data_IF_107126406993
#
_entry.id   IF_107126406993
#
_cell.length_a   1.000
_cell.length_b   1.000
_cell.length_c   1.000
_cell.angle_alpha   90.00
_cell.angle_beta   90.00
_cell.angle_gamma   90.00
#
_symmetry.space_group_name_H-M   'P 1'
#
loop_
_entity.id
_entity.type
_entity.pdbx_description
1 polymer ?
#
# COMPACT_ATOMS: atom_id res chain seq x y z
N UNK A 1 21.64 24.49 -8.99
CA UNK A 1 21.85 24.15 -8.06
C UNK A 1 21.01 23.26 -7.21
N UNK A 2 20.21 22.66 -7.57
CA UNK A 2 19.62 21.42 -6.22
C UNK A 2 20.35 20.60 -5.58
N UNK A 3 20.18 20.66 -4.15
CA UNK A 3 21.12 19.82 -2.85
C UNK A 3 19.96 18.69 -2.90
N UNK A 4 21.07 17.82 -3.42
CA UNK A 4 20.56 16.54 -2.67
C UNK A 4 19.81 15.93 -1.23
N UNK A 5 18.81 16.12 -0.93
CA UNK A 5 18.28 15.76 0.31
C UNK A 5 18.17 14.27 0.11
N UNK A 6 18.96 13.65 0.13
CA UNK A 6 18.97 12.08 0.19
C UNK A 6 18.46 11.70 1.93
N UNK A 7 17.69 12.11 1.85
CA UNK A 7 16.46 11.28 3.24
C UNK A 7 16.65 9.72 3.20
N UNK A 8 18.14 9.44 4.30
CA UNK A 8 18.00 7.83 4.55
C UNK A 8 16.91 7.07 4.84
N UNK A 9 16.23 6.21 3.64
CA UNK A 9 14.73 5.72 3.73
C UNK A 9 14.62 5.14 4.58
N UNK A 10 13.68 4.64 5.41
CA UNK A 10 13.47 3.60 5.92
C UNK A 10 13.75 2.32 4.83
N UNK A 11 14.95 1.50 5.54
CA UNK A 11 15.42 0.15 4.21
C UNK A 11 14.63 -0.54 4.96
N UNK A 12 13.55 -1.41 3.52
CA UNK A 12 12.96 -2.17 3.83
C UNK A 12 13.94 -2.69 4.67
N UNK A 13 13.08 -3.62 5.65
CA UNK A 13 13.49 -4.83 6.51
C UNK A 13 13.92 -5.83 5.59
N UNK A 14 15.30 -6.59 6.10
CA UNK A 14 15.81 -7.50 5.11
C UNK A 14 15.20 -8.74 5.22
N UNK A 15 14.71 -9.66 3.88
CA UNK A 15 13.87 -10.33 3.78
C UNK A 15 14.34 -11.57 4.79
N UNK A 16 14.00 -11.86 5.86
CA UNK A 16 14.81 -12.62 6.93
C UNK A 16 14.96 -14.33 6.03
N UNK A 17 16.53 -14.69 7.02
CA UNK A 17 16.94 -15.72 5.97
C UNK A 17 15.73 -16.77 6.27
N UNK A 18 15.21 -16.94 7.39
CA UNK A 18 14.10 -17.88 7.89
C UNK A 18 12.68 -17.06 7.99
N UNK A 19 12.03 -17.80 7.50
CA UNK A 19 10.48 -17.47 7.97
C UNK A 19 9.99 -16.85 9.08
N UNK A 20 9.46 -15.53 9.27
CA UNK A 20 8.99 -15.52 11.09
C UNK A 20 7.77 -15.69 10.40
N UNK A 21 7.18 -16.25 11.46
CA UNK A 21 5.46 -16.25 11.43
C UNK A 21 5.20 -15.73 12.68
N UNK A 22 4.15 -14.41 12.61
CA UNK A 22 3.60 -13.88 13.41
C UNK A 22 2.10 -13.94 13.67
N UNK A 23 2.13 -13.66 15.50
CA UNK A 23 0.87 -13.39 15.60
C UNK A 23 0.76 -12.16 15.95
N UNK A 24 -0.58 -11.74 15.55
CA UNK A 24 -0.64 -10.04 15.43
C UNK A 24 -1.48 -10.07 17.01
N UNK A 25 -1.27 -9.05 17.75
CA UNK A 25 -1.54 -8.33 18.36
C UNK A 25 -3.53 -8.45 18.89
N UNK A 26 -4.01 -9.14 19.91
CA UNK A 26 -5.27 -9.46 19.78
C UNK A 26 -5.90 -10.04 18.50
N UNK A 27 -5.04 -11.02 18.49
CA UNK A 27 -5.47 -11.91 17.54
C UNK A 27 -6.48 -12.68 18.16
N UNK A 28 -7.95 -13.52 17.38
CA UNK A 28 -8.57 -14.07 18.16
C UNK A 28 -8.26 -15.41 17.68
N UNK A 29 -8.61 -16.25 19.09
CA UNK A 29 -8.28 -17.92 18.97
C UNK A 29 -8.79 -18.49 17.78
N UNK A 30 -7.52 -19.42 17.15
CA UNK A 30 -8.00 -20.18 16.09
C UNK A 30 -7.39 -19.23 14.58
N UNK A 31 -7.45 -18.00 14.45
CA UNK A 31 -6.61 -17.20 13.28
C UNK A 31 -5.30 -18.11 13.13
N UNK A 32 -4.94 -18.62 12.16
CA UNK A 32 -3.44 -18.75 11.59
C UNK A 32 -2.93 -17.45 11.81
N UNK A 33 -1.04 -18.15 12.24
CA UNK A 33 -0.43 -17.11 11.82
C UNK A 33 0.16 -17.10 10.55
N UNK A 34 0.50 -15.72 9.93
CA UNK A 34 1.12 -15.34 8.96
C UNK A 34 2.96 -15.26 8.94
N UNK A 35 3.11 -15.40 7.97
CA UNK A 35 4.72 -15.45 7.86
C UNK A 35 5.02 -13.59 7.18
N UNK A 36 6.27 -12.95 8.02
CA UNK A 36 6.07 -11.94 7.26
C UNK A 36 7.48 -12.09 6.06
N UNK A 37 6.57 -11.98 4.46
CA UNK A 37 7.70 -12.44 3.92
C UNK A 37 7.94 -10.98 3.50
N UNK A 38 7.85 -10.05 3.75
CA UNK A 38 8.04 -8.74 3.08
C UNK A 38 7.45 -8.31 1.64
N UNK A 39 6.29 -9.22 1.52
CA UNK A 39 5.60 -9.07 0.60
C UNK A 39 4.36 -8.39 0.98
N UNK A 40 3.67 -8.33 2.11
CA UNK A 40 2.56 -7.63 2.61
C UNK A 40 2.89 -7.43 3.68
N UNK A 41 1.96 -6.46 4.31
CA UNK A 41 1.90 -5.99 5.61
C UNK A 41 0.98 -6.13 6.55
N UNK A 42 1.65 -6.08 7.50
CA UNK A 42 0.44 -6.83 9.22
C UNK A 42 0.33 -6.06 10.10
N UNK A 43 -0.96 -5.44 10.64
CA UNK A 43 -1.28 -4.78 11.45
C UNK A 43 -0.54 -5.55 12.52
N UNK A 44 -0.46 -4.61 13.90
CA UNK A 44 0.60 -4.72 14.96
C UNK A 44 1.66 -5.25 15.07
N UNK A 45 2.76 -5.03 13.91
CA UNK A 45 3.64 -6.06 13.91
C UNK A 45 4.75 -4.58 14.16
N UNK A 46 5.43 -4.30 15.15
CA UNK A 46 6.22 -2.83 15.27
C UNK A 46 7.19 -2.23 13.86
N UNK A 47 7.58 -3.75 13.47
CA UNK A 47 8.67 -3.07 12.10
C UNK A 47 7.87 -2.71 11.02
N UNK A 48 7.02 -3.37 11.14
CA UNK A 48 5.68 -3.07 9.61
C UNK A 48 5.00 -2.04 9.52
N UNK A 49 5.06 -1.44 10.97
CA UNK A 49 4.03 -0.20 11.42
C UNK A 49 4.07 1.08 10.39
N UNK A 50 5.33 1.05 10.13
CA UNK A 50 5.33 2.29 9.14
C UNK A 50 5.08 1.87 7.40
N UNK A 51 4.91 0.57 6.85
CA UNK A 51 4.60 0.11 5.86
C UNK A 51 3.01 0.14 5.89
N UNK A 52 2.72 -0.62 7.22
CA UNK A 52 1.20 -1.03 7.17
C UNK A 52 0.40 0.39 7.79
N UNK A 53 0.47 1.59 8.28
CA UNK A 53 -0.01 2.91 8.33
C UNK A 53 -0.25 3.52 7.04
N UNK A 54 1.24 3.24 6.60
CA UNK A 54 1.27 4.56 4.99
C UNK A 54 -0.13 3.36 3.73
N UNK A 55 -0.22 2.28 3.57
CA UNK A 55 -1.24 1.58 3.45
C UNK A 55 -2.52 1.77 3.42
N UNK A 56 -2.92 1.70 5.26
CA UNK A 56 -4.04 2.19 6.08
C UNK A 56 -4.56 3.31 5.37
N UNK A 57 -3.65 4.14 4.78
CA UNK A 57 -3.70 5.70 4.75
C UNK A 57 -4.43 5.66 3.57
N UNK A 58 -4.26 4.91 2.77
CA UNK A 58 -4.91 4.86 1.30
C UNK A 58 -6.18 4.00 1.45
N UNK A 59 -6.74 3.02 2.08
CA UNK A 59 -7.24 2.41 2.30
C UNK A 59 -8.43 3.33 2.95
N UNK A 60 -8.67 4.31 4.49
CA UNK A 60 -9.04 5.07 4.91
C UNK A 60 -9.57 6.08 3.94
N UNK A 61 -8.79 6.66 2.87
CA UNK A 61 -9.61 7.56 2.41
C UNK A 61 -10.23 6.86 1.01
N UNK A 62 -9.70 5.61 0.71
CA UNK A 62 -10.79 4.66 -0.57
C UNK A 62 -12.20 4.72 0.25
N UNK A 63 -11.99 3.97 1.46
CA UNK A 63 -13.57 4.02 2.63
C UNK A 63 -14.41 5.06 2.67
N UNK A 64 -13.95 6.33 2.89
CA UNK A 64 -14.84 7.20 2.35
C UNK A 64 -15.04 7.81 0.89
N UNK A 65 -14.72 7.22 -0.26
CA UNK A 65 -15.03 7.39 -1.62
C UNK A 65 -16.08 6.25 -2.03
N UNK A 66 -16.10 4.96 -1.15
CA UNK A 66 -17.05 3.62 -1.62
C UNK A 66 -18.26 3.55 -0.64
N UNK A 67 -19.29 4.29 -0.26
CA UNK A 67 -20.39 4.43 0.82
C UNK A 67 -21.03 3.63 0.03
N UNK A 68 -22.03 2.23 0.33
CA UNK A 68 -23.32 1.95 -0.18
C UNK A 68 -22.68 1.44 -1.21
N UNK A 69 -21.47 1.05 -1.94
CA UNK A 69 -20.95 0.28 -3.06
C UNK A 69 -20.72 -1.43 -2.54
N UNK A 70 -20.79 -1.75 -4.10
CA UNK A 70 -20.53 -3.37 -4.02
C UNK A 70 -18.97 -2.98 -4.48
N UNK A 71 -17.84 -3.17 -3.70
CA UNK A 71 -16.53 -3.40 -3.76
C UNK A 71 -16.01 -4.56 -3.77
N UNK A 72 -14.65 -5.20 -5.02
CA UNK A 72 -14.03 -6.16 -5.07
C UNK A 72 -12.22 -5.19 -4.38
N UNK A 73 -11.79 -6.17 -3.34
CA UNK A 73 -10.75 -5.54 -3.13
C UNK A 73 -9.73 -6.84 -3.59
N UNK A 74 -9.04 -6.60 -5.01
CA UNK A 74 -7.95 -7.59 -5.33
C UNK A 74 -6.39 -7.74 -4.72
N UNK A 75 -6.01 -8.95 -4.45
CA UNK A 75 -4.72 -9.14 -3.91
C UNK A 75 -4.80 -8.62 -2.21
N UNK A 76 -5.87 -8.35 -1.65
CA UNK A 76 -6.41 -8.47 -0.12
C UNK A 76 -5.03 -8.34 0.61
N UNK A 77 -4.22 -9.47 0.76
CA UNK A 77 -3.48 -9.95 1.46
C UNK A 77 -3.67 -10.54 2.94
N UNK A 78 -3.60 -9.60 3.76
CA UNK A 78 -4.11 -10.26 5.10
C UNK A 78 -5.76 -9.87 5.88
N UNK A 79 -5.72 -8.67 4.67
CA UNK A 79 -7.62 -8.31 5.03
C UNK A 79 -7.70 -7.53 5.75
N UNK A 80 -6.98 -6.82 6.63
CA UNK A 80 -7.09 -5.51 6.82
C UNK A 80 -7.64 -4.51 6.07
N UNK A 81 -7.35 -4.50 5.12
CA UNK A 81 -7.79 -3.11 3.64
C UNK A 81 -9.28 -3.64 3.66
N UNK A 82 -9.49 -4.58 3.19
CA UNK A 82 -10.72 -5.57 2.89
C UNK A 82 -12.05 -4.59 4.24
N UNK A 83 -11.76 -5.03 5.58
CA UNK A 83 -12.36 -4.67 6.74
C UNK A 83 -12.68 -3.60 6.70
N UNK A 84 -11.57 -2.65 6.42
CA UNK A 84 -11.75 -0.89 6.45
C UNK A 84 -12.60 -0.73 5.33
N UNK A 85 -12.78 -0.90 4.29
CA UNK A 85 -13.46 -0.53 3.16
C UNK A 85 -14.86 -1.01 3.51
N UNK A 86 -15.56 -2.25 4.32
CA UNK A 86 -16.64 -2.52 4.99
C UNK A 86 -17.14 -1.96 6.16
N UNK A 87 -16.53 -1.05 6.41
CA UNK A 87 -17.26 0.02 7.28
C UNK A 87 -18.18 1.17 6.67
N UNK A 88 -18.09 0.87 5.50
CA UNK A 88 -18.70 2.16 4.37
C UNK A 88 -19.46 1.29 3.48
N UNK A 89 -18.52 0.53 2.27
CA UNK A 89 -19.32 -0.12 1.34
C UNK A 89 -20.60 -0.73 1.97
N UNK A 90 -21.21 -1.18 1.02
CA UNK A 90 -22.62 -2.33 1.40
C UNK A 90 -22.25 -3.56 1.33
N UNK A 91 -20.89 -3.98 0.50
CA UNK A 91 -20.63 -5.38 0.37
C UNK A 91 -19.36 -4.85 -0.30
N UNK A 92 -18.17 -6.20 0.19
CA UNK A 92 -16.69 -6.05 0.02
C UNK A 92 -16.68 -7.65 0.19
N UNK A 93 -15.79 -7.93 -1.31
CA UNK A 93 -15.29 -9.14 -1.22
C UNK A 93 -13.97 -9.04 -1.83
N UNK A 94 -13.47 -9.33 -0.72
CA UNK A 94 -11.39 -9.39 -0.62
C UNK A 94 -11.10 -10.87 -1.05
N UNK A 95 -10.76 -10.57 -2.36
CA UNK A 95 -9.64 -11.55 -3.52
C UNK A 95 -8.33 -11.66 -3.44
N UNK A 96 -7.53 -13.16 -3.03
CA UNK A 96 -6.24 -13.35 -2.66
C UNK A 96 -5.72 -14.67 -3.12
N UNK A 97 -4.90 -14.82 -3.98
CA UNK A 97 -4.55 -16.28 -4.18
C UNK A 97 -3.85 -17.14 -2.99
N UNK A 98 -3.14 -16.51 -2.21
CA UNK A 98 -2.66 -17.25 -1.12
C UNK A 98 -3.22 -17.30 -0.34
N UNK A 99 -3.39 -19.10 -0.11
CA UNK A 99 -4.37 -19.79 0.91
C UNK A 99 -4.31 -19.50 2.12
N UNK A 100 -2.60 -19.08 2.66
CA UNK A 100 -2.59 -18.97 4.01
C UNK A 100 -2.94 -17.14 4.70
N UNK A 101 -2.54 -16.40 3.39
CA UNK A 101 -3.65 -15.08 3.66
C UNK A 101 -5.16 -14.69 3.31
N UNK A 102 -6.04 -15.84 2.52
CA UNK A 102 -6.98 -16.25 2.38
C UNK A 102 -7.78 -16.48 3.83
N UNK A 103 -6.91 -17.92 4.14
CA UNK A 103 -7.48 -18.20 5.21
C UNK A 103 -7.77 -17.60 6.76
N UNK A 104 -6.28 -16.73 6.79
CA UNK A 104 -6.02 -15.79 7.88
C UNK A 104 -7.26 -14.54 7.76
N UNK A 105 -7.41 -14.00 6.42
CA UNK A 105 -8.44 -13.22 6.65
C UNK A 105 -9.78 -13.40 6.56
N UNK A 106 -10.20 -14.94 5.76
CA UNK A 106 -11.47 -15.41 6.70
C UNK A 106 -11.75 -15.42 8.03
N UNK A 107 -10.65 -15.76 8.40
CA UNK A 107 -10.59 -16.38 10.44
C UNK A 107 -10.65 -14.99 11.21
N UNK A 108 -10.00 -13.80 10.48
CA UNK A 108 -10.00 -13.05 11.35
C UNK A 108 -11.17 -11.73 10.90
N UNK A 109 -11.57 -11.70 9.76
CA UNK A 109 -12.58 -10.43 9.39
C UNK A 109 -13.64 -11.12 9.22
N UNK A 110 -14.46 -10.74 10.58
CA UNK A 110 -16.17 -11.48 9.96
C UNK A 110 -16.57 -10.22 10.50
N UNK A 111 -17.66 -9.82 9.43
CA UNK A 111 -18.85 -9.10 9.26
C UNK A 111 -19.83 -9.54 8.09
N UNK A 112 -20.72 -8.48 8.52
CA UNK A 112 -21.99 -9.51 7.59
C UNK A 112 -21.88 -8.96 6.07
N UNK A 113 -21.32 -8.05 5.75
CA UNK A 113 -21.37 -7.72 4.14
C UNK A 113 -19.50 -7.45 3.96
N UNK A 114 -19.04 -8.44 4.55
CA UNK A 114 -17.54 -8.71 4.24
C UNK A 114 -17.45 -10.36 3.81
N UNK A 115 -16.89 -10.93 3.18
CA UNK A 115 -16.53 -12.11 2.22
C UNK A 115 -15.00 -12.27 1.95
N UNK A 116 -14.25 -13.23 1.80
CA UNK A 116 -13.10 -13.45 1.07
C UNK A 116 -12.96 -14.63 0.39
N UNK A 117 -12.59 -14.36 -0.75
CA UNK A 117 -12.66 -15.36 -2.14
C UNK A 117 -11.08 -15.70 -1.92
N UNK A 118 -11.11 -17.19 -2.83
CA UNK A 118 -9.19 -17.38 -3.02
C UNK A 118 -9.37 -17.68 -4.69
N UNK A 119 -9.04 -16.62 -5.24
CA UNK A 119 -8.92 -16.72 -6.42
C UNK A 119 -6.99 -15.66 -7.24
N UNK A 120 -6.73 -15.87 -8.07
CA UNK A 120 -6.05 -14.67 -9.04
C UNK A 120 -6.69 -13.63 -9.60
N UNK A 121 -6.15 -12.93 -9.50
CA UNK A 121 -6.27 -10.91 -9.52
C UNK A 121 -6.88 -11.26 -11.02
N UNK A 122 -6.73 -12.08 -11.90
CA UNK A 122 -6.98 -12.29 -13.65
C UNK A 122 -7.75 -12.36 -13.78
N UNK A 123 -8.86 -13.61 -12.74
CA UNK A 123 -10.30 -13.97 -12.80
C UNK A 123 -11.15 -13.17 -12.49
N UNK A 124 -10.83 -11.73 -11.68
CA UNK A 124 -11.90 -10.63 -12.18
C UNK A 124 -13.19 -10.53 -12.65
N UNK A 125 -14.23 -10.96 -11.93
CA UNK A 125 -15.55 -10.81 -12.77
C UNK A 125 -16.76 -10.41 -12.11
N UNK A 126 -17.09 -9.39 -12.67
CA UNK A 126 -18.25 -8.50 -12.20
C UNK A 126 -19.49 -8.73 -12.05
N UNK A 127 -20.62 -8.09 -11.70
CA UNK A 127 -20.35 -6.28 -11.38
C UNK A 127 -20.07 -6.47 -10.47
N UNK A 128 -18.83 -4.99 -10.02
CA UNK A 128 -18.95 -4.17 -8.96
C UNK A 128 -18.66 -2.72 -9.22
N UNK A 129 -18.97 -2.11 -8.03
CA UNK A 129 -19.34 -0.52 -8.41
C UNK A 129 -18.12 0.04 -8.05
N UNK A 130 -17.12 -0.83 -7.55
CA UNK A 130 -15.63 -0.11 -7.46
C UNK A 130 -14.52 -1.23 -7.35
N UNK A 131 -13.50 -1.30 -7.92
CA UNK A 131 -12.49 -2.13 -7.90
C UNK A 131 -11.40 -1.30 -6.82
N UNK A 132 -10.71 -2.14 -5.48
CA UNK A 132 -9.23 -1.38 -5.28
C UNK A 132 -8.24 -2.48 -5.38
N UNK A 133 -7.01 -2.21 -5.78
CA UNK A 133 -6.21 -2.84 -6.56
C UNK A 133 -4.77 -1.95 -6.18
N UNK A 134 -4.33 -2.33 -4.87
CA UNK A 134 -3.63 -1.65 -4.34
C UNK A 134 -1.61 -2.75 -3.97
N UNK A 135 -0.79 -1.76 -4.40
CA UNK A 135 0.69 -2.20 -4.33
C UNK A 135 0.80 -3.78 -4.85
N UNK A 136 0.33 -3.78 -5.93
CA UNK A 136 0.47 -5.21 -6.45
C UNK A 136 0.48 -5.19 -8.35
N UNK A 137 0.03 -3.79 -8.82
CA UNK A 137 0.53 -3.84 -9.95
C UNK A 137 2.13 -3.93 -10.95
N UNK A 138 2.73 -3.61 -9.72
CA UNK A 138 3.93 -3.88 -9.71
C UNK A 138 4.89 -5.53 -9.83
N UNK A 139 3.80 -6.21 -9.34
CA UNK A 139 4.12 -7.78 -9.58
C UNK A 139 3.53 -8.58 -10.62
N UNK A 140 2.75 -7.78 -11.34
CA UNK A 140 1.63 -8.16 -12.55
C UNK A 140 2.72 -8.56 -13.96
N UNK A 141 2.70 -9.64 -14.49
CA UNK A 141 3.38 -9.74 -15.60
C UNK A 141 2.94 -9.07 -16.99
N UNK A 142 1.07 -9.50 -17.19
CA UNK A 142 0.49 -8.60 -17.86
C UNK A 142 -0.56 -7.91 -17.75
N UNK A 143 0.27 -6.01 -17.20
CA UNK A 143 -0.59 -5.66 -16.71
C UNK A 143 -1.73 -4.80 -17.96
N UNK A 144 -1.61 -4.76 -19.13
CA UNK A 144 -2.69 -4.71 -20.05
C UNK A 144 -4.13 -5.51 -20.24
N UNK A 145 -3.95 -6.23 -19.85
CA UNK A 145 -4.77 -7.73 -19.80
C UNK A 145 -5.85 -7.31 -18.21
N UNK A 146 -4.86 -7.22 -17.23
CA UNK A 146 -5.38 -7.42 -15.76
C UNK A 146 -6.07 -5.73 -15.82
N UNK A 147 -5.48 -4.62 -16.47
CA UNK A 147 -6.33 -3.67 -16.35
C UNK A 147 -7.46 -3.71 -17.04
N UNK A 148 -7.56 -4.27 -18.62
CA UNK A 148 -9.31 -4.60 -19.41
C UNK A 148 -9.87 -5.40 -18.41
N UNK A 149 -9.73 -6.51 -17.97
CA UNK A 149 -10.14 -7.13 -16.84
C UNK A 149 -10.97 -5.90 -15.75
N UNK A 150 -10.27 -5.39 -14.93
CA UNK A 150 -10.38 -4.70 -14.16
C UNK A 150 -11.72 -3.71 -14.51
N UNK A 151 -11.50 -2.96 -15.89
CA UNK A 151 -12.10 -1.86 -16.22
C UNK A 151 -13.22 -2.37 -17.09
N UNK A 152 -13.39 -3.75 -17.08
CA UNK A 152 -14.70 -4.69 -17.60
C UNK A 152 -15.63 -4.82 -16.33
N UNK A 153 -15.09 -5.37 -15.29
CA UNK A 153 -15.62 -5.39 -14.10
C UNK A 153 -16.08 -4.78 -13.47
N UNK A 154 -15.80 -3.25 -13.36
CA UNK A 154 -15.90 -1.89 -12.77
C UNK A 154 -16.25 -0.81 -13.22
N UNK A 155 -17.08 0.32 -13.22
CA UNK A 155 -16.75 1.59 -13.95
C UNK A 155 -16.20 2.56 -12.92
N UNK A 156 -15.63 2.16 -11.44
CA UNK A 156 -14.45 2.92 -10.84
C UNK A 156 -13.62 1.74 -10.24
N UNK A 157 -12.03 2.01 -10.93
CA UNK A 157 -10.94 1.56 -9.78
C UNK A 157 -10.04 2.72 -9.36
N UNK A 158 -9.29 2.23 -8.09
CA UNK A 158 -8.75 2.49 -7.33
C UNK A 158 -7.29 1.97 -7.47
N UNK A 159 -6.44 2.20 -8.11
CA UNK A 159 -5.40 1.37 -8.30
C UNK A 159 -4.12 2.03 -7.37
N UNK A 160 -2.93 1.58 -7.21
CA UNK A 160 -1.72 2.29 -6.42
C UNK A 160 -0.88 1.50 -6.54
N UNK A 161 0.61 1.93 -7.19
CA UNK A 161 2.13 1.23 -6.72
C UNK A 161 2.59 2.53 -6.00
N UNK A 162 4.10 1.76 -5.77
CA UNK A 162 5.34 2.59 -5.36
C UNK A 162 5.62 3.58 -6.00
N UNK A 163 6.02 4.80 -6.09
CA UNK A 163 6.70 5.84 -6.67
C UNK A 163 8.24 5.24 -6.85
N UNK A 164 9.32 4.67 -8.13
CA UNK A 164 10.59 4.57 -7.71
C UNK A 164 10.95 5.36 -7.65
N UNK A 165 10.72 7.13 -8.05
CA UNK A 165 11.74 7.97 -8.12
C UNK A 165 12.03 8.36 -6.55
N UNK A 166 11.59 8.20 -5.76
CA UNK A 166 11.49 7.80 -3.46
C UNK A 166 11.57 6.47 -3.77
N UNK A 167 11.36 5.35 -4.48
CA UNK A 167 11.49 4.46 -3.54
C UNK A 167 13.15 3.61 -3.91
N UNK A 168 13.10 3.44 -5.37
CA UNK A 168 15.00 2.94 -6.12
C UNK A 168 15.70 3.90 -5.79
N UNK A 169 16.99 3.34 -5.30
CA UNK A 169 18.25 4.33 -5.52
C UNK A 169 17.95 4.73 -6.66
N UNK A 170 18.93 6.52 -6.30
CA UNK A 170 19.14 7.11 -7.75
C UNK A 170 19.68 6.41 -8.83
N UNK A 171 19.32 6.93 -10.40
CA UNK A 171 19.52 6.07 -10.95
C UNK A 171 19.56 4.89 -11.25
N UNK A 172 18.74 4.04 -10.37
CA UNK A 172 18.32 2.30 -10.90
C UNK A 172 16.46 2.65 -11.53
N UNK A 173 16.97 2.03 -12.27
CA UNK A 173 15.51 0.96 -12.76
C UNK A 173 14.31 0.39 -11.61
N UNK A 174 15.11 0.33 -10.72
CA UNK A 174 14.08 -0.25 -9.40
C UNK A 174 15.11 -0.63 -8.26
N UNK A 175 14.38 -0.51 -7.53
CA UNK A 175 14.59 -1.27 -6.03
C UNK A 175 15.01 -2.19 -5.79
N UNK A 176 15.43 -2.30 -4.53
CA UNK A 176 15.96 -3.51 -4.28
C UNK A 176 14.99 -4.85 -3.93
N UNK A 177 13.73 -4.63 -3.94
CA UNK A 177 12.76 -5.41 -3.83
C UNK A 177 13.12 -6.26 -4.85
N UNK A 178 12.86 -8.03 -4.35
CA UNK A 178 12.66 -8.88 -5.29
C UNK A 178 11.74 -9.69 -5.66
N UNK A 179 10.28 -8.77 -5.23
CA UNK A 179 9.69 -9.35 -5.48
C UNK A 179 8.92 -8.24 -6.71
N UNK A 180 9.19 -6.88 -6.65
CA UNK A 180 8.94 -6.18 -8.00
C UNK A 180 10.00 -6.89 -9.18
N UNK A 181 8.70 -6.73 -10.45
CA UNK A 181 8.64 -6.75 -11.51
C UNK A 181 9.30 -5.33 -12.48
N UNK A 182 8.69 -4.95 -11.91
CA UNK A 182 8.62 -3.28 -12.84
C UNK A 182 8.17 -2.06 -11.29
N UNK A 183 8.88 -0.61 -11.50
CA UNK A 183 8.86 0.30 -10.66
C UNK A 183 8.08 1.16 -11.62
N UNK A 184 7.16 2.29 -11.40
CA UNK A 184 6.74 3.10 -12.42
C UNK A 184 7.29 4.45 -11.74
N UNK A 185 7.90 5.17 -12.83
CA UNK A 185 7.33 7.05 -12.97
C UNK A 185 6.02 7.16 -12.91
N UNK A 186 5.78 8.80 -12.36
CA UNK A 186 4.42 9.00 -12.87
C UNK A 186 4.08 9.31 -14.33
N UNK A 187 4.98 9.40 -15.05
CA UNK A 187 4.48 9.38 -16.26
C UNK A 187 4.42 7.68 -17.08
N UNK A 188 5.05 7.02 -16.70
CA UNK A 188 4.83 5.47 -16.92
C UNK A 188 3.87 4.76 -16.51
N UNK A 189 3.54 5.22 -15.35
CA UNK A 189 1.98 5.07 -14.60
C UNK A 189 0.63 5.48 -15.49
N UNK A 190 1.18 6.73 -15.32
CA UNK A 190 0.01 7.44 -16.13
C UNK A 190 -0.29 6.32 -17.41
N UNK A 191 0.62 6.01 -18.63
CA UNK A 191 0.77 5.30 -19.77
C UNK A 191 0.47 4.02 -19.65
N UNK A 192 0.62 3.56 -18.44
CA UNK A 192 0.10 2.25 -18.61
C UNK A 192 -1.51 2.31 -18.23
N UNK A 193 -2.18 2.99 -17.60
CA UNK A 193 -3.76 2.92 -16.94
C UNK A 193 -4.34 3.95 -17.87
N UNK A 194 -3.89 4.82 -19.07
CA UNK A 194 -4.83 5.40 -19.92
C UNK A 194 -5.45 4.77 -21.10
N UNK A 195 -4.81 4.02 -21.66
CA UNK A 195 -5.51 2.55 -22.38
C UNK A 195 -6.76 2.00 -22.25
N UNK A 196 -6.63 1.82 -20.56
CA UNK A 196 -7.71 1.02 -20.30
C UNK A 196 -8.75 1.20 -19.70
N UNK A 197 -8.69 3.02 -19.59
CA UNK A 197 -9.58 3.73 -18.63
C UNK A 197 -9.77 4.94 -19.28
N UNK A 198 -11.59 5.65 -19.27
CA UNK A 198 -11.56 6.97 -19.95
C UNK A 198 -11.16 8.13 -19.07
N UNK A 199 -10.95 7.80 -17.81
CA UNK A 199 -10.25 9.00 -17.15
C UNK A 199 -9.33 8.00 -16.03
N UNK A 200 -8.40 8.90 -15.80
CA UNK A 200 -7.31 8.42 -14.78
C UNK A 200 -6.94 9.66 -14.09
N UNK A 201 -7.28 9.90 -12.79
CA UNK A 201 -7.10 11.18 -11.86
C UNK A 201 -5.77 10.36 -11.01
N UNK A 202 -4.58 11.03 -10.87
CA UNK A 202 -3.54 10.46 -10.11
C UNK A 202 -3.33 11.34 -8.91
N UNK A 203 -3.34 10.92 -7.78
CA UNK A 203 -2.68 11.33 -6.47
C UNK A 203 -2.29 10.45 -6.11
N UNK A 204 -0.48 11.80 -4.94
CA UNK A 204 0.28 11.30 -4.72
C UNK A 204 0.22 10.83 -2.88
N UNK A 205 0.93 10.03 -2.34
CA UNK A 205 0.77 9.89 -1.06
C UNK A 205 1.68 10.71 -0.47
N UNK A 206 1.87 11.00 0.47
CA UNK A 206 3.15 12.09 1.03
C UNK A 206 2.75 11.80 2.39
N UNK A 207 4.07 12.55 3.45
CA UNK A 207 4.33 12.17 4.62
C UNK A 207 3.50 13.60 5.23
N UNK A 208 2.70 13.73 6.22
CA UNK A 208 2.11 14.58 7.32
C UNK A 208 2.53 14.45 8.89
N UNK A 209 2.07 15.21 9.11
CA UNK A 209 2.22 15.21 10.82
C UNK A 209 3.43 14.94 11.30
N UNK A 210 3.75 14.14 12.27
CA UNK A 210 5.18 13.95 12.86
C UNK A 210 6.18 13.47 11.79
N UNK A 211 5.93 12.47 10.77
CA UNK A 211 6.74 12.14 9.17
C UNK A 211 7.01 13.23 9.03
N UNK A 212 6.30 14.06 8.48
CA UNK A 212 6.71 15.67 7.64
C UNK A 212 7.99 16.06 8.36
N UNK A 213 7.63 16.57 9.40
CA UNK A 213 8.65 16.94 10.76
C UNK A 213 9.72 16.20 10.91
N UNK A 214 9.93 15.14 11.20
CA UNK A 214 11.05 14.21 10.84
C UNK A 214 11.79 13.97 9.54
N UNK A 215 10.98 14.29 8.68
CA UNK A 215 11.51 14.12 7.19
C UNK A 215 12.35 15.29 7.25
N UNK A 216 11.67 16.36 7.45
CA UNK A 216 12.72 18.13 6.97
C UNK A 216 13.90 17.92 8.62
N UNK A 217 13.32 17.21 9.52
CA UNK A 217 14.63 17.58 10.60
C UNK A 217 15.63 16.64 10.10
N UNK A 218 15.44 15.36 9.13
CA UNK A 218 16.37 14.50 9.22
C UNK A 218 17.23 15.33 7.54
N UNK A 219 17.25 16.18 7.14
CA UNK A 219 17.02 16.78 6.16
C UNK A 219 18.61 18.14 5.99
N UNK A 220 17.98 18.83 7.95
CA UNK A 220 18.78 19.33 8.29
C UNK A 220 19.89 18.48 9.19
N UNK A 221 20.34 17.50 8.99
CA UNK A 221 20.98 16.82 9.62
C UNK A 221 21.02 16.26 10.97
N UNK A 222 19.92 16.21 11.34
CA UNK A 222 19.30 15.40 12.60
C UNK A 222 19.50 13.64 12.47
N UNK A 223 19.92 13.04 11.85
CA UNK A 223 19.93 12.20 11.65
C UNK A 223 21.66 11.58 11.88
N UNK A 224 22.24 12.86 11.75
CA UNK A 224 23.92 12.74 12.13
C UNK A 224 24.03 13.31 13.42
N UNK A 225 23.04 13.96 14.36
CA UNK A 225 22.95 14.12 15.63
C UNK A 225 23.05 12.53 16.56
N UNK A 226 21.61 12.55 16.33
CA UNK A 226 20.86 11.12 16.87
C UNK A 226 22.27 10.08 16.93
N UNK A 227 23.04 9.85 15.81
CA UNK A 227 24.36 8.76 15.33
C UNK A 227 25.43 9.29 16.41
N UNK A 228 25.32 10.53 16.66
CA UNK A 228 26.47 10.98 17.24
C UNK A 228 25.95 10.32 19.14
N UNK A 229 24.82 10.64 19.02
CA UNK A 229 24.90 10.54 20.74
C UNK A 229 24.41 9.32 20.90
N UNK A 230 24.35 8.27 19.84
CA UNK A 230 23.86 7.23 19.93
C UNK A 230 22.68 6.69 20.37
N UNK A 231 21.68 7.29 20.41
CA UNK A 231 19.75 7.61 20.18
C UNK A 231 19.28 6.95 19.32
N UNK A 232 20.05 6.59 17.94
CA UNK A 232 19.18 6.67 17.25
C UNK A 232 18.40 5.23 17.23
N UNK A 233 18.67 4.36 17.94
CA UNK A 233 17.95 2.93 17.65
C UNK A 233 16.76 3.40 19.06
N UNK A 234 17.23 3.57 20.08
CA UNK A 234 15.92 4.32 21.24
C UNK A 234 14.98 4.97 20.59
N UNK A 235 15.05 6.22 19.58
CA UNK A 235 14.40 6.81 19.33
C UNK A 235 13.41 6.31 18.49
N UNK A 236 14.28 5.35 17.39
CA UNK A 236 13.62 4.60 16.43
C UNK A 236 12.16 3.71 17.29
N UNK A 237 12.71 2.76 18.15
CA UNK A 237 11.94 1.89 19.01
C UNK A 237 10.58 2.80 19.60
N UNK A 238 10.63 4.03 19.62
CA UNK A 238 9.40 4.66 20.11
C UNK A 238 8.37 5.27 19.18
N UNK A 239 9.30 5.92 18.18
CA UNK A 239 8.93 6.94 17.01
C UNK A 239 8.41 5.55 15.84
N UNK A 240 8.81 4.65 15.38
CA UNK A 240 7.90 3.85 14.83
C UNK A 240 6.68 3.67 15.13
N UNK A 241 6.32 2.48 15.82
CA UNK A 241 5.27 2.12 17.18
C UNK A 241 3.77 3.97 17.10
N UNK A 242 4.38 4.54 17.16
CA UNK A 242 3.53 5.96 17.26
C UNK A 242 2.92 6.60 16.02
N UNK A 243 3.60 5.77 14.60
CA UNK A 243 3.32 6.24 13.72
C UNK A 243 2.00 5.82 13.56
N UNK A 244 1.08 6.71 12.75
CA UNK A 244 -0.38 6.22 12.35
C UNK A 244 -0.86 6.44 10.62
N UNK A 245 -2.29 6.18 10.40
CA UNK A 245 -2.32 6.44 9.05
C UNK A 245 -2.39 8.04 9.39
N UNK A 246 -3.00 9.07 9.88
CA UNK A 246 -3.20 10.47 9.50
C UNK A 246 -1.47 11.20 9.02
N UNK A 247 -0.32 10.42 9.55
CA UNK A 247 0.82 10.91 9.27
C UNK A 247 1.09 10.77 7.86
N UNK A 248 0.43 10.61 7.40
CA UNK A 248 0.48 10.38 5.54
C UNK A 248 -0.94 11.37 5.41
N UNK A 249 -0.82 11.69 3.93
CA UNK A 249 -1.55 12.25 3.11
C UNK A 249 -2.11 12.56 1.38
N UNK A 250 -2.87 11.98 0.69
CA UNK A 250 -2.67 12.19 -0.45
C UNK A 250 -3.21 12.96 -1.00
N UNK A 251 -2.35 13.67 -1.69
CA UNK A 251 -2.73 15.32 -2.59
C UNK A 251 -2.90 14.49 -4.53
N UNK A 252 -3.97 16.19 -4.99
CA UNK A 252 -3.66 15.30 -6.46
C UNK A 252 -2.80 16.01 -7.01
N UNK A 253 -2.17 15.96 -8.28
CA UNK A 253 -1.43 16.72 -8.73
C UNK A 253 -1.08 18.19 -9.46
N UNK A 254 -2.48 18.72 -9.04
CA UNK A 254 -2.32 20.33 -8.80
C UNK A 254 -2.13 21.07 -7.53
N UNK A 255 -1.64 20.10 -6.48
CA UNK A 255 -1.57 20.34 -5.13
C UNK A 255 0.31 20.28 -4.78
N UNK A 256 0.67 19.40 -5.34
CA UNK A 256 1.95 18.72 -5.04
C UNK A 256 2.27 17.82 -6.09
N UNK A 257 3.96 18.16 -6.17
CA UNK A 257 4.57 17.56 -7.36
C UNK A 257 4.83 15.82 -6.72
N UNK A 258 4.08 15.37 -7.88
CA UNK A 258 4.03 13.72 -7.83
C UNK A 258 5.33 12.81 -7.70
N UNK A 259 6.48 13.73 -8.52
CA UNK A 259 7.32 13.25 -8.50
C UNK A 259 8.36 13.08 -6.81
N UNK A 260 8.00 13.66 -5.82
CA UNK A 260 7.98 13.45 -4.58
C UNK A 260 7.56 12.90 -3.92
N UNK A 261 6.38 12.18 -4.62
CA UNK A 261 5.67 10.96 -3.75
C UNK A 261 5.97 9.96 -3.34
N UNK A 262 5.84 9.54 -2.28
CA UNK A 262 6.14 8.21 -1.70
C UNK A 262 5.49 6.65 -3.00
N UNK A 263 3.92 7.01 -2.66
CA UNK A 263 3.04 6.27 -3.51
C UNK A 263 2.20 6.41 -4.73
N UNK A 264 2.07 6.09 -5.59
CA UNK A 264 0.40 6.92 -6.67
C UNK A 264 -0.35 6.25 -6.34
N UNK A 265 -1.69 7.03 -6.36
CA UNK A 265 -2.65 6.47 -6.42
C UNK A 265 -4.04 6.82 -7.16
N UNK A 266 -4.62 6.20 -8.52
CA UNK A 266 -5.07 5.86 -9.38
C UNK A 266 -6.35 6.26 -9.07
N UNK A 267 -7.52 7.35 -9.31
CA UNK A 267 -8.71 7.46 -9.61
C UNK A 267 -8.84 6.61 -11.02
N UNK A 268 -9.87 5.54 -11.18
CA UNK A 268 -9.84 5.37 -13.09
C UNK A 268 -11.47 5.01 -12.87
N UNK A 269 -11.94 6.05 -13.59
CA UNK A 269 -13.17 5.56 -14.62
C UNK A 269 -13.38 4.95 -15.72
N UNK A 270 -14.49 4.58 -16.31
CA UNK A 270 -14.71 4.58 -18.05
C UNK A 270 -14.88 5.71 -18.28
#
# INVERSE_FOLDING_TARGET
>A
MARNCSVRRPVSPPVPETPRRYVQSGQPEGVPALELTGERTLPDVPEENYWFRRHLAVYEWIAARVDGMRVADLACGEGYGSDVLADRAAEVVGIDANPEAHDHAKARYVRPNLRFERDLVENVAGPFDAIVFLQTIEHIEDVPALLGAIATAAPLAFISTPNRLTLAPEGAEKSDNPWHLREYTIAEYRAVLEPAFGSVEIHGLFHAGKLAVHARAIGLGWDRIHSLLRITKPFYDRFTPAISASDFVLRPAGEADLDEALDFVAVCRE
#
